data_IF_260771633652
#
_entry.id   IF_260771633652
#
_cell.length_a   1.000
_cell.length_b   1.000
_cell.length_c   1.000
_cell.angle_alpha   90.00
_cell.angle_beta   90.00
_cell.angle_gamma   90.00
#
_symmetry.space_group_name_H-M   'P 1'
#
loop_
_entity.id
_entity.type
_entity.pdbx_description
1 polymer ?
#
# COMPACT_ATOMS: atom_id res chain seq x y z
N UNK A 1 17.33 -49.58 4.36
CA UNK A 1 17.74 -48.04 4.74
C UNK A 1 17.97 -47.55 3.39
N UNK A 2 17.05 -46.95 2.27
CA UNK A 2 17.01 -46.35 1.24
C UNK A 2 18.33 -44.88 1.75
N UNK A 3 19.12 -44.52 1.11
CA UNK A 3 20.12 -43.48 1.32
C UNK A 3 19.36 -42.40 0.28
N UNK A 4 18.48 -41.43 0.70
CA UNK A 4 18.20 -40.43 -0.24
C UNK A 4 18.98 -39.56 -1.13
N UNK A 5 19.11 -40.23 -2.38
CA UNK A 5 20.07 -39.84 -3.25
C UNK A 5 19.88 -38.19 -3.34
N UNK A 6 21.23 -37.48 -3.51
CA UNK A 6 21.37 -36.16 -3.27
C UNK A 6 20.57 -35.02 -4.40
N UNK A 7 20.18 -35.78 -5.91
CA UNK A 7 19.14 -35.22 -6.40
C UNK A 7 17.78 -35.09 -6.06
N UNK A 8 17.27 -36.32 -5.45
CA UNK A 8 15.78 -36.44 -4.64
C UNK A 8 15.47 -35.17 -3.93
N UNK A 9 17.13 -35.06 -3.26
CA UNK A 9 16.83 -34.30 -2.15
C UNK A 9 16.54 -32.61 -2.93
N UNK A 10 17.30 -32.53 -3.89
CA UNK A 10 17.60 -30.94 -4.80
C UNK A 10 15.81 -30.99 -5.00
N UNK A 11 15.36 -31.96 -5.83
CA UNK A 11 14.27 -31.85 -5.93
C UNK A 11 12.84 -31.29 -5.53
N UNK A 12 13.25 -32.22 -4.12
CA UNK A 12 11.92 -31.66 -2.98
C UNK A 12 11.95 -30.42 -2.60
N UNK A 13 13.41 -30.10 -2.59
CA UNK A 13 14.04 -28.65 -1.85
C UNK A 13 13.16 -27.40 -2.85
N UNK A 14 13.26 -27.74 -4.49
CA UNK A 14 12.75 -27.10 -5.74
C UNK A 14 11.11 -27.30 -5.62
N UNK A 15 10.69 -28.36 -5.08
CA UNK A 15 9.21 -28.10 -5.44
C UNK A 15 8.64 -27.62 -3.74
N UNK A 16 9.31 -27.66 -2.87
CA UNK A 16 8.85 -27.00 -1.31
C UNK A 16 9.41 -25.31 -2.51
N UNK A 17 10.71 -25.52 -2.20
CA UNK A 17 10.37 -23.72 -2.93
C UNK A 17 9.36 -22.89 -3.67
N UNK A 18 8.77 -24.11 -4.90
CA UNK A 18 8.34 -23.72 -5.86
C UNK A 18 6.48 -23.62 -5.22
N UNK A 19 6.37 -24.22 -4.73
CA UNK A 19 5.08 -24.55 -3.31
C UNK A 19 5.12 -23.63 -2.59
N UNK A 20 6.26 -23.17 -2.17
CA UNK A 20 6.46 -21.92 -1.07
C UNK A 20 6.10 -20.60 -2.28
N UNK A 21 6.65 -20.80 -3.21
CA UNK A 21 6.55 -19.25 -4.02
C UNK A 21 5.13 -19.33 -4.84
N UNK A 22 4.30 -20.37 -5.26
CA UNK A 22 2.87 -20.68 -5.70
C UNK A 22 1.76 -20.08 -3.92
N UNK A 23 2.25 -20.78 -3.16
CA UNK A 23 1.07 -20.41 -2.41
C UNK A 23 1.61 -19.45 -1.34
N UNK A 24 2.75 -19.34 -1.74
CA UNK A 24 3.27 -17.63 -1.12
C UNK A 24 2.13 -15.97 -1.98
N UNK A 25 2.82 -16.40 -3.18
CA UNK A 25 2.33 -15.84 -4.38
C UNK A 25 0.67 -15.60 -4.32
N UNK A 26 -0.19 -16.50 -4.51
CA UNK A 26 -2.01 -17.05 -3.78
C UNK A 26 -2.19 -16.23 -2.26
N UNK A 27 -1.33 -15.28 -1.51
CA UNK A 27 -2.08 -14.36 -0.60
C UNK A 27 -3.16 -13.75 -1.04
N UNK A 28 -4.19 -14.38 -0.83
CA UNK A 28 -5.75 -13.39 -0.92
C UNK A 28 -5.35 -11.74 0.26
N UNK A 29 -5.67 -11.15 -0.18
CA UNK A 29 -5.53 -9.92 1.04
C UNK A 29 -7.06 -10.10 1.96
N UNK A 30 -6.57 -9.73 3.30
CA UNK A 30 -7.47 -9.97 4.12
C UNK A 30 -9.28 -9.19 3.28
N UNK A 31 -10.24 -9.98 3.46
CA UNK A 31 -10.97 -8.85 3.04
C UNK A 31 -11.42 -6.79 2.98
N UNK A 32 -10.91 -6.83 4.32
CA UNK A 32 -11.00 -5.29 4.23
C UNK A 32 -9.86 -4.89 3.56
N UNK A 33 -8.66 -5.44 3.09
CA UNK A 33 -7.46 -4.70 2.45
C UNK A 33 -7.62 -5.26 0.82
N UNK A 34 -8.56 -5.71 0.65
CA UNK A 34 -9.18 -5.90 -0.58
C UNK A 34 -10.35 -5.18 -1.22
N UNK A 35 -10.82 -4.54 -0.37
CA UNK A 35 -11.41 -3.37 -0.44
C UNK A 35 -10.89 -2.07 -0.35
N UNK A 36 -9.80 -1.84 0.37
CA UNK A 36 -8.97 -1.16 0.46
C UNK A 36 -8.23 -0.72 -1.08
N UNK A 37 -7.82 -1.80 -1.34
CA UNK A 37 -6.79 -1.65 -2.86
C UNK A 37 -7.92 -2.10 -3.90
N UNK A 38 -9.29 -2.12 -3.67
CA UNK A 38 -10.11 -1.31 -5.13
C UNK A 38 -10.53 0.13 -4.59
N UNK A 39 -11.03 0.37 -3.27
CA UNK A 39 -11.15 1.96 -3.51
C UNK A 39 -10.02 2.64 -4.06
N UNK A 40 -8.71 2.12 -3.71
CA UNK A 40 -7.51 2.79 -4.10
C UNK A 40 -7.11 2.50 -5.72
N UNK A 41 -7.44 1.55 -6.58
CA UNK A 41 -7.52 1.75 -7.42
C UNK A 41 -8.96 2.53 -8.45
N UNK A 42 -9.90 2.22 -7.90
CA UNK A 42 -10.83 3.27 -8.41
C UNK A 42 -10.56 4.44 -8.29
N UNK A 43 -9.59 5.27 -7.56
CA UNK A 43 -9.54 6.81 -7.24
C UNK A 43 -8.32 6.81 -8.61
N UNK A 44 -7.71 6.00 -8.63
CA UNK A 44 -6.56 5.98 -9.77
C UNK A 44 -7.08 6.09 -10.87
N UNK A 45 -7.58 5.06 -10.88
CA UNK A 45 -8.68 4.79 -12.39
C UNK A 45 -9.22 5.97 -12.86
N UNK A 46 -9.71 6.71 -11.84
CA UNK A 46 -10.67 8.08 -12.00
C UNK A 46 -9.60 9.17 -12.24
N UNK A 47 -8.97 9.25 -11.41
CA UNK A 47 -8.15 10.33 -11.84
C UNK A 47 -7.43 10.35 -13.44
N UNK A 48 -6.61 9.09 -13.67
CA UNK A 48 -6.24 8.33 -15.01
C UNK A 48 -7.30 9.12 -15.81
N UNK A 49 -8.32 8.95 -15.98
CA UNK A 49 -9.67 8.68 -17.16
C UNK A 49 -9.98 10.29 -17.35
N UNK A 50 -9.90 11.06 -16.11
CA UNK A 50 -10.21 12.59 -16.08
C UNK A 50 -9.03 13.30 -16.25
N UNK A 51 -7.62 12.80 -16.17
CA UNK A 51 -6.67 13.31 -16.64
C UNK A 51 -6.07 13.43 -17.97
N UNK A 52 -6.85 12.20 -18.28
CA UNK A 52 -7.16 12.13 -20.38
C UNK A 52 -8.09 13.49 -20.86
N UNK A 53 -8.83 13.68 -19.90
CA UNK A 53 -9.79 14.51 -20.59
C UNK A 53 -9.11 16.29 -20.26
N UNK A 54 -8.23 16.07 -19.81
CA UNK A 54 -7.75 17.55 -19.23
C UNK A 54 -6.46 17.78 -19.09
N UNK A 55 -5.85 17.74 -20.55
CA UNK A 55 -4.08 17.91 -20.75
C UNK A 55 -3.56 18.69 -20.25
N UNK A 56 -4.22 19.89 -20.24
CA UNK A 56 -3.28 21.04 -19.19
C UNK A 56 -2.83 20.71 -17.70
N UNK A 57 -3.58 19.63 -16.83
CA UNK A 57 -3.23 19.28 -15.78
C UNK A 57 -2.39 17.77 -15.64
N UNK A 58 -1.95 17.77 -16.95
CA UNK A 58 -1.36 16.10 -16.61
C UNK A 58 -0.16 16.23 -16.06
N UNK A 59 0.37 16.91 -16.63
CA UNK A 59 2.14 17.15 -15.58
C UNK A 59 1.50 17.26 -14.26
N UNK A 60 0.99 18.09 -13.33
CA UNK A 60 0.49 18.65 -12.34
C UNK A 60 -0.33 17.42 -11.67
N UNK A 61 -0.92 16.33 -12.11
CA UNK A 61 -1.25 14.89 -11.71
C UNK A 61 -0.73 13.76 -11.88
N UNK A 62 0.48 14.24 -12.42
CA UNK A 62 1.76 12.81 -12.04
C UNK A 62 2.06 12.70 -11.19
N UNK A 63 2.90 13.78 -10.07
CA UNK A 63 2.97 13.46 -8.46
C UNK A 63 1.83 12.51 -8.28
N UNK A 64 0.47 13.04 -8.12
CA UNK A 64 -0.67 12.69 -7.13
C UNK A 64 -1.19 11.14 -8.09
N UNK A 65 -0.56 10.36 -8.79
CA UNK A 65 -0.61 9.54 -9.60
C UNK A 65 0.06 8.46 -8.77
N UNK A 66 1.89 9.29 -8.95
CA UNK A 66 2.79 8.34 -8.41
C UNK A 66 2.16 8.02 -6.66
N UNK A 67 1.79 9.07 -6.04
CA UNK A 67 1.17 9.09 -4.56
C UNK A 67 0.57 7.75 -3.96
N UNK A 68 -0.73 7.54 -5.10
CA UNK A 68 -1.08 6.48 -4.94
C UNK A 68 -0.71 5.10 -5.39
N UNK A 69 0.61 5.17 -6.16
CA UNK A 69 1.62 3.55 -6.34
C UNK A 69 2.02 3.70 -5.53
N UNK A 70 2.54 4.98 -4.67
CA UNK A 70 3.17 4.74 -3.41
C UNK A 70 1.96 4.00 -1.68
N UNK A 71 1.26 4.51 -2.03
CA UNK A 71 0.74 4.03 -1.11
C UNK A 71 -0.14 2.94 -1.31
N UNK A 72 0.25 2.40 -2.64
CA UNK A 72 0.06 0.99 -2.66
C UNK A 72 0.81 -0.04 -2.02
N UNK A 73 1.63 0.18 -1.80
CA UNK A 73 2.92 -0.47 -0.97
C UNK A 73 2.72 -0.42 0.50
N UNK A 74 1.92 0.42 0.84
CA UNK A 74 1.65 -0.46 2.52
C UNK A 74 0.67 -1.38 2.74
N UNK A 75 -0.08 -1.74 2.30
CA UNK A 75 -1.28 -2.97 1.16
C UNK A 75 -0.18 -4.07 1.96
N UNK A 76 0.68 -4.51 1.50
CA UNK A 76 1.65 -5.63 1.54
C UNK A 76 2.40 -5.33 3.28
N UNK A 77 2.61 -4.64 4.08
CA UNK A 77 2.96 -4.26 4.53
C UNK A 77 1.78 -3.91 6.25
N UNK A 78 0.79 -4.03 6.01
CA UNK A 78 -0.41 -3.81 6.50
C UNK A 78 -1.09 -5.73 6.79
N UNK A 79 -1.34 -6.32 5.73
CA UNK A 79 -1.00 -7.96 5.73
C UNK A 79 -0.13 -8.22 6.57
N UNK A 80 0.71 -8.08 6.55
CA UNK A 80 2.11 -8.38 7.24
C UNK A 80 2.19 -7.91 8.95
N UNK A 81 1.94 -7.24 9.12
CA UNK A 81 0.85 -6.64 10.69
C UNK A 81 0.06 -7.17 11.12
N UNK A 82 -0.87 -7.70 10.70
CA UNK A 82 -2.25 -8.27 10.72
C UNK A 82 -2.08 -9.67 11.11
N UNK A 83 -1.31 -10.54 10.42
CA UNK A 83 -1.09 -11.58 10.32
C UNK A 83 0.12 -11.76 11.70
N UNK A 84 1.22 -10.69 11.84
CA UNK A 84 1.78 -10.78 13.21
C UNK A 84 0.98 -10.80 14.15
N UNK A 85 0.10 -9.91 14.17
CA UNK A 85 -1.43 -9.66 15.26
C UNK A 85 -1.92 -10.69 15.91
N UNK A 86 -2.21 -11.71 14.64
CA UNK A 86 -3.17 -12.71 14.75
C UNK A 86 -2.26 -13.89 15.34
N UNK A 87 -1.17 -13.75 15.33
CA UNK A 87 -0.45 -14.77 16.17
C UNK A 87 -0.88 -14.94 17.91
N UNK A 88 -0.97 -16.11 18.53
CA UNK A 88 -1.56 -15.89 19.70
C UNK A 88 0.17 -15.79 20.49
N UNK A 89 1.38 -16.03 20.21
CA UNK A 89 2.64 -15.90 21.01
C UNK A 89 3.31 -14.25 20.90
N UNK A 90 2.30 -13.52 20.40
CA UNK A 90 2.30 -11.90 20.24
C UNK A 90 1.48 -11.10 21.28
N UNK A 91 2.36 -10.76 22.36
CA UNK A 91 2.10 -10.62 23.84
C UNK A 91 2.81 -9.33 24.18
N UNK A 92 2.07 -8.58 25.16
CA UNK A 92 3.07 -7.80 25.68
C UNK A 92 3.39 -6.08 25.12
N UNK A 93 4.13 -6.04 25.92
CA UNK A 93 4.69 -4.43 25.05
C UNK A 93 4.93 -4.57 23.67
N UNK A 94 5.30 -5.67 22.64
CA UNK A 94 5.62 -5.83 21.35
C UNK A 94 4.15 -5.80 20.61
N UNK A 95 3.03 -6.11 21.20
CA UNK A 95 1.73 -6.30 20.65
C UNK A 95 1.26 -5.07 20.66
N UNK A 96 1.70 -4.14 22.12
CA UNK A 96 1.53 -2.89 22.05
C UNK A 96 1.81 -1.95 21.14
N UNK A 97 2.96 -1.86 20.43
CA UNK A 97 4.03 -0.98 19.55
C UNK A 97 3.41 -1.89 17.70
N UNK A 98 3.16 -3.03 17.85
CA UNK A 98 3.14 -3.39 16.57
C UNK A 98 1.58 -2.96 16.32
N UNK A 99 0.49 -2.99 17.48
CA UNK A 99 -0.98 -2.01 16.86
C UNK A 99 -0.74 -0.80 17.01
N UNK A 100 -0.12 -0.15 17.85
CA UNK A 100 0.13 1.48 17.27
C UNK A 100 0.65 1.81 15.98
N UNK A 101 1.83 0.80 15.67
CA UNK A 101 2.18 0.57 14.16
C UNK A 101 1.15 0.51 12.72
N UNK A 102 0.24 -0.31 13.07
CA UNK A 102 -0.34 -1.12 12.50
C UNK A 102 -1.96 0.19 12.08
N UNK A 103 -1.93 0.69 13.14
CA UNK A 103 -2.95 2.24 13.33
C UNK A 103 -2.58 2.80 12.55
N UNK A 104 -1.23 3.08 12.69
CA UNK A 104 -0.43 4.34 12.05
C UNK A 104 -0.78 4.25 10.86
N UNK A 105 -0.04 2.81 9.97
CA UNK A 105 -0.28 2.86 8.78
C UNK A 105 -1.42 2.63 8.06
N UNK A 106 -2.73 2.00 9.04
CA UNK A 106 -4.28 2.59 8.30
C UNK A 106 -4.50 3.23 8.01
N UNK A 107 -4.78 4.19 9.06
CA UNK A 107 -4.95 5.96 8.96
C UNK A 107 -4.28 6.65 7.99
N UNK A 108 -3.00 6.30 7.41
CA UNK A 108 -2.74 6.98 6.69
C UNK A 108 -2.52 6.74 5.20
N UNK A 109 -3.12 5.54 5.28
CA UNK A 109 -3.62 4.71 3.60
C UNK A 109 -5.00 5.15 3.64
N UNK A 110 -5.66 5.11 4.92
CA UNK A 110 -7.15 5.62 4.65
C UNK A 110 -7.05 7.53 4.05
N UNK A 111 -6.66 7.74 4.92
CA UNK A 111 -6.36 9.49 4.64
C UNK A 111 -5.83 9.90 2.80
N UNK A 112 -5.08 9.07 2.79
CA UNK A 112 -4.09 8.86 1.52
C UNK A 112 -5.42 8.51 0.40
N UNK A 113 -6.38 7.28 0.06
CA UNK A 113 -7.43 6.75 -0.68
C UNK A 113 -8.29 8.52 -0.28
N UNK A 114 -8.43 8.84 0.79
CA UNK A 114 -10.05 9.87 0.66
C UNK A 114 -9.29 10.93 0.02
N UNK A 115 -7.86 11.75 0.05
CA UNK A 115 -7.32 12.32 -0.80
C UNK A 115 -7.44 11.78 -2.30
N UNK A 116 -7.23 11.22 -3.01
CA UNK A 116 -7.49 10.53 -3.97
C UNK A 116 -8.79 11.03 -4.69
N UNK A 117 -9.71 10.10 -3.39
CA UNK A 117 -11.42 10.26 -4.02
C UNK A 117 -11.66 11.93 -4.05
N UNK A 118 -11.23 12.16 -3.48
CA UNK A 118 -11.51 13.99 -3.54
C UNK A 118 -10.96 15.00 -4.82
N UNK A 119 -9.66 14.26 -4.75
CA UNK A 119 -9.06 15.00 -5.70
C UNK A 119 -9.80 14.30 -7.42
N UNK A 120 -10.16 13.34 -7.24
CA UNK A 120 -10.99 12.59 -8.47
C UNK A 120 -12.21 13.53 -8.66
N UNK A 121 -12.76 13.98 -7.69
CA UNK A 121 -14.04 14.36 -7.78
C UNK A 121 -14.05 15.96 -8.05
N UNK A 122 -12.92 16.68 -6.95
CA UNK A 122 -12.40 17.73 -7.33
C UNK A 122 -12.01 18.36 -9.39
N UNK A 123 -11.78 17.17 -9.48
CA UNK A 123 -11.31 16.61 -11.32
C UNK A 123 -12.55 17.01 -11.98
N UNK A 124 -14.09 16.36 -11.31
CA UNK A 124 -14.82 16.77 -12.34
C UNK A 124 -15.71 17.89 -12.35
N UNK A 125 -15.50 18.73 -11.34
CA UNK A 125 -15.63 20.31 -11.26
C UNK A 125 -14.87 21.26 -11.82
N UNK A 126 -13.56 20.59 -12.64
CA UNK A 126 -12.86 22.04 -13.04
C UNK A 126 -13.70 22.54 -14.31
N UNK A 127 -13.39 23.40 -14.14
CA UNK A 127 -14.22 24.01 -15.72
C UNK A 127 -12.96 25.16 -16.08
N UNK A 128 -12.70 24.74 -17.49
CA UNK A 128 -11.30 26.12 -17.56
C UNK A 128 -9.85 25.18 -17.23
N UNK A 129 -9.24 26.42 -17.05
CA UNK A 129 -7.50 25.93 -16.60
C UNK A 129 -7.12 25.98 -14.79
N UNK A 130 -8.25 26.03 -13.95
CA UNK A 130 -8.23 25.76 -12.87
C UNK A 130 -7.52 24.86 -12.26
N UNK A 131 -6.73 24.99 -11.64
CA UNK A 131 -6.07 23.61 -10.77
C UNK A 131 -6.98 23.23 -9.67
N UNK A 132 -7.53 21.91 -9.19
CA UNK A 132 -8.24 21.25 -7.92
C UNK A 132 -7.80 21.91 -7.08
N UNK A 133 -8.02 22.06 -6.02
CA UNK A 133 -7.55 22.92 -4.64
C UNK A 133 -6.80 21.77 -4.23
N UNK A 134 -7.17 20.43 -3.76
CA UNK A 134 -6.52 19.44 -3.38
C UNK A 134 -4.99 18.90 -3.88
N UNK A 135 -4.54 19.37 -5.03
CA UNK A 135 -3.55 19.73 -5.90
C UNK A 135 -1.94 20.54 -5.14
N UNK A 136 -2.56 21.38 -4.09
CA UNK A 136 -1.87 21.78 -3.17
C UNK A 136 -1.24 21.27 -1.88
N UNK A 137 -2.23 20.34 -1.20
CA UNK A 137 -1.69 19.32 -0.28
C UNK A 137 -0.84 18.32 -0.96
N UNK A 138 -0.42 18.15 -2.00
CA UNK A 138 -0.06 16.84 -2.21
C UNK A 138 1.39 16.96 -1.57
N UNK A 139 2.25 18.06 -1.87
CA UNK A 139 3.55 18.03 -1.27
C UNK A 139 3.60 17.53 0.45
N UNK A 140 2.94 17.71 1.11
CA UNK A 140 2.39 17.88 2.54
C UNK A 140 2.68 16.07 2.71
N UNK A 141 1.10 15.79 1.86
CA UNK A 141 0.77 14.17 2.13
C UNK A 141 2.26 13.59 1.52
N UNK A 142 2.94 13.52 0.59
CA UNK A 142 4.31 12.91 -0.31
C UNK A 142 4.93 12.81 1.22
N UNK A 143 5.19 13.84 2.12
CA UNK A 143 6.62 13.97 3.56
C UNK A 143 5.31 12.95 4.60
N UNK A 144 4.29 13.28 4.67
CA UNK A 144 3.51 12.14 5.42
C UNK A 144 3.74 10.73 5.23
N UNK A 145 3.49 10.70 3.81
CA UNK A 145 3.70 8.90 3.41
C UNK A 145 5.34 8.34 3.65
N UNK A 146 5.80 9.16 3.16
CA UNK A 146 7.70 8.84 3.12
C UNK A 146 8.06 8.89 4.84
N UNK A 147 7.36 9.41 5.53
CA UNK A 147 7.63 9.39 7.48
C UNK A 147 6.95 7.92 7.58
N UNK A 148 5.74 7.95 7.39
CA UNK A 148 5.00 6.49 7.38
C UNK A 148 5.69 5.32 6.81
N UNK A 149 6.17 5.52 5.41
CA UNK A 149 6.98 4.07 4.93
C UNK A 149 8.48 3.75 5.93
N UNK A 150 8.79 5.51 5.89
CA UNK A 150 10.34 5.19 6.46
C UNK A 150 10.46 6.22 7.85
N UNK A 151 9.79 5.57 9.12
CA UNK A 151 10.20 6.20 10.07
C UNK A 151 11.70 6.07 10.49
N UNK A 152 12.07 7.59 10.73
CA UNK A 152 12.78 7.80 11.26
C UNK A 152 13.59 6.86 12.30
N UNK A 153 14.61 5.84 12.29
CA UNK A 153 15.05 5.13 13.52
C UNK A 153 15.31 6.17 14.38
N UNK A 154 14.79 5.97 15.42
CA UNK A 154 15.10 7.01 17.21
C UNK A 154 16.63 6.63 17.13
N UNK A 155 17.22 8.09 16.76
CA UNK A 155 19.08 7.77 16.92
C UNK A 155 19.11 7.44 18.54
N UNK A 156 19.84 6.32 18.23
CA UNK A 156 20.12 5.78 19.78
C UNK A 156 21.02 7.14 20.23
N UNK A 157 20.23 7.87 21.08
CA UNK A 157 21.38 9.25 21.92
C UNK A 157 21.76 8.00 23.36
#
# INVERSE_FOLDING_TARGET
MAGIALLELMLLLLAVGLLVWVFGASRSLPPAQEEQAHRLEAALAEIGRLGGRLPHLHDALKPAQQYGRDLRKLLPQLAELERFLAKPSTEGPTRDRLLVRHHELLQGFERGVEYLERLGAELLLVSGSEEPPALAELPQLLIELREILHPLSPTRG
#
